data_IF_499324739319
#
_entry.id   IF_499324739319
#
_cell.length_a   1.000
_cell.length_b   1.000
_cell.length_c   1.000
_cell.angle_alpha   90.00
_cell.angle_beta   90.00
_cell.angle_gamma   90.00
#
_symmetry.space_group_name_H-M   'P 1'
#
loop_
_entity.id
_entity.type
_entity.pdbx_description
1 polymer ?
#
# COMPACT_ATOMS: atom_id res chain seq x y z
N UNK A 1 7.92 -7.89 21.29
CA UNK A 1 6.97 -7.92 20.47
C UNK A 1 5.91 -7.27 21.78
N UNK A 2 4.95 -6.28 21.31
CA UNK A 2 3.97 -6.05 22.25
C UNK A 2 2.93 -5.93 21.21
N UNK A 3 1.45 -6.21 22.03
CA UNK A 3 0.03 -6.07 21.42
C UNK A 3 -0.30 -4.59 22.15
N UNK A 4 -1.08 -3.99 21.36
CA UNK A 4 -1.60 -2.31 21.84
C UNK A 4 -2.90 -2.65 21.65
N UNK A 5 -3.75 -2.77 22.47
CA UNK A 5 -5.37 -2.09 22.25
C UNK A 5 -6.29 -1.27 21.59
N UNK A 6 -6.41 -0.55 20.30
CA UNK A 6 -6.72 0.85 20.25
C UNK A 6 -8.23 1.18 20.68
N UNK A 7 -8.72 2.15 21.60
CA UNK A 7 -10.55 2.74 22.17
C UNK A 7 -10.96 1.01 22.26
N UNK A 8 -9.73 0.25 22.63
CA UNK A 8 -10.54 -1.31 23.89
C UNK A 8 -11.17 -2.38 22.69
N UNK A 9 -10.18 -2.09 21.38
CA UNK A 9 -10.58 -3.13 20.65
C UNK A 9 -10.35 -5.02 21.00
N UNK A 10 -11.36 -5.33 20.95
CA UNK A 10 -11.06 -6.92 21.33
C UNK A 10 -10.01 -7.87 20.35
N UNK A 11 -8.84 -7.81 21.98
CA UNK A 11 -7.84 -9.15 21.22
C UNK A 11 -8.51 -10.71 21.17
N UNK A 12 -9.32 -11.13 19.92
CA UNK A 12 -9.91 -12.68 20.78
C UNK A 12 -9.26 -13.44 19.98
N UNK A 13 -8.34 -13.34 19.48
CA UNK A 13 -7.35 -14.37 19.07
C UNK A 13 -7.91 -15.58 18.31
N UNK A 14 -9.00 -15.10 17.34
CA UNK A 14 -10.20 -16.05 16.73
C UNK A 14 -9.26 -16.41 15.39
N UNK A 15 -9.39 -17.67 14.70
CA UNK A 15 -8.39 -18.92 13.98
C UNK A 15 -9.39 -17.89 12.95
N UNK A 16 -10.58 -17.13 12.38
CA UNK A 16 -11.60 -17.39 11.17
C UNK A 16 -10.95 -16.03 10.81
N UNK A 17 -10.04 -15.31 10.83
CA UNK A 17 -9.77 -13.63 10.60
C UNK A 17 -8.30 -13.38 10.82
N UNK A 18 -7.33 -14.14 11.25
CA UNK A 18 -5.97 -14.13 11.96
C UNK A 18 -5.31 -14.20 10.71
N UNK A 19 -5.53 -15.00 9.62
CA UNK A 19 -4.30 -14.58 8.47
C UNK A 19 -3.54 -13.88 8.17
N UNK A 20 -4.34 -12.40 7.94
CA UNK A 20 -3.76 -11.27 7.68
C UNK A 20 -2.87 -10.75 8.79
N UNK A 21 -3.25 -10.91 10.14
CA UNK A 21 -2.45 -9.93 11.11
C UNK A 21 -1.46 -11.43 11.74
N UNK A 22 -1.36 -12.51 11.28
CA UNK A 22 -0.17 -13.27 10.80
C UNK A 22 0.85 -13.34 10.31
N UNK A 23 0.59 -13.07 8.80
CA UNK A 23 1.41 -12.46 8.21
C UNK A 23 2.26 -11.08 8.49
N UNK A 24 1.94 -10.31 8.77
CA UNK A 24 2.44 -9.01 8.75
C UNK A 24 2.60 -9.18 9.80
N UNK A 25 2.70 -9.33 11.06
CA UNK A 25 3.76 -9.56 12.46
C UNK A 25 4.47 -10.98 12.09
N UNK A 26 4.90 -11.88 11.56
CA UNK A 26 5.51 -13.08 11.33
C UNK A 26 6.77 -12.29 10.45
N UNK A 27 6.83 -11.72 9.47
CA UNK A 27 7.45 -11.15 8.71
C UNK A 27 7.69 -9.78 9.24
N UNK A 28 7.41 -9.02 9.49
CA UNK A 28 7.71 -7.54 10.37
C UNK A 28 9.26 -8.18 11.43
N UNK A 29 8.61 -9.22 12.67
CA UNK A 29 9.49 -10.01 13.59
C UNK A 29 10.87 -10.16 12.87
N UNK A 30 10.13 -11.13 11.51
CA UNK A 30 11.18 -12.14 11.02
C UNK A 30 12.57 -11.56 10.48
N UNK A 31 12.11 -9.88 9.94
CA UNK A 31 13.11 -9.32 9.19
C UNK A 31 13.36 -7.97 10.20
N UNK A 32 13.01 -8.02 11.50
CA UNK A 32 13.58 -6.76 12.42
C UNK A 32 14.24 -7.42 13.80
N UNK A 33 15.07 -8.07 13.39
CA UNK A 33 16.20 -8.79 14.57
C UNK A 33 16.81 -7.15 15.80
N UNK A 34 16.26 -7.54 16.92
CA UNK A 34 16.52 -6.63 18.07
C UNK A 34 15.69 -5.26 17.81
N UNK A 35 14.95 -5.09 17.09
CA UNK A 35 13.72 -3.82 17.14
C UNK A 35 12.89 -4.08 18.07
N UNK A 36 12.68 -3.03 18.56
CA UNK A 36 11.12 -3.69 19.21
C UNK A 36 10.15 -3.39 18.31
N UNK A 37 8.51 -3.88 17.86
CA UNK A 37 7.90 -4.42 17.29
C UNK A 37 6.17 -4.18 18.54
N UNK A 38 5.47 -3.13 17.95
CA UNK A 38 4.35 -3.33 18.02
C UNK A 38 2.77 -3.64 17.29
N UNK A 39 2.22 -4.84 17.48
CA UNK A 39 1.20 -4.84 16.45
C UNK A 39 -0.26 -3.86 17.36
N UNK A 40 -0.47 -3.11 16.42
CA UNK A 40 -1.84 -2.46 17.13
C UNK A 40 -3.44 -2.50 16.46
N UNK A 41 -3.92 -3.27 17.42
CA UNK A 41 -5.31 -3.51 17.38
C UNK A 41 -6.05 -2.30 16.87
N UNK A 42 -6.90 -2.33 16.14
CA UNK A 42 -8.23 -1.61 16.00
C UNK A 42 -9.66 -1.61 15.54
N UNK A 43 -10.76 -1.51 15.82
CA UNK A 43 -11.88 -1.71 15.80
C UNK A 43 -12.97 -0.86 14.96
N UNK A 44 -13.77 -1.20 14.11
CA UNK A 44 -14.95 -0.39 13.99
C UNK A 44 -14.88 0.21 12.26
N UNK A 45 -15.86 0.30 11.50
CA UNK A 45 -15.67 0.42 9.91
C UNK A 45 -16.06 1.95 9.71
N UNK A 46 -14.81 2.29 8.44
CA UNK A 46 -15.68 4.16 8.01
C UNK A 46 -16.52 3.73 7.02
N UNK A 47 -17.31 5.15 6.55
CA UNK A 47 -18.37 5.20 5.69
C UNK A 47 -17.28 4.59 4.47
N UNK A 48 -18.31 3.57 3.58
CA UNK A 48 -18.19 3.15 2.61
C UNK A 48 -19.56 4.11 1.76
N UNK A 49 -18.64 4.26 0.13
CA UNK A 49 -19.02 5.11 -0.74
C UNK A 49 -19.56 4.10 -1.69
N UNK A 50 -20.55 3.51 -2.56
CA UNK A 50 -20.90 2.32 -3.06
C UNK A 50 -19.85 2.35 -4.54
N UNK A 51 -19.74 1.40 -4.81
CA UNK A 51 -19.31 1.33 -6.26
C UNK A 51 -19.29 -0.24 -6.90
N UNK A 52 -19.14 -0.88 -8.07
CA UNK A 52 -18.87 -1.59 -9.18
C UNK A 52 -18.48 -3.06 -8.10
N UNK A 53 -17.38 -3.18 -7.65
CA UNK A 53 -17.01 -4.08 -6.76
C UNK A 53 -17.70 -4.10 -5.18
N UNK A 54 -17.77 -3.22 -4.45
CA UNK A 54 -18.98 -3.02 -3.64
C UNK A 54 -19.71 -2.26 -3.38
N UNK A 55 -21.03 -3.13 -4.02
CA UNK A 55 -22.54 -2.04 -4.14
C UNK A 55 -23.31 -1.91 -2.87
N UNK A 56 -22.97 -2.93 -2.06
CA UNK A 56 -23.43 -2.72 -0.59
C UNK A 56 -23.13 -0.88 0.51
N UNK A 57 -24.48 -0.37 0.65
CA UNK A 57 -24.25 0.39 1.63
C UNK A 57 -23.63 0.12 3.27
N UNK A 58 -23.77 -1.06 3.65
CA UNK A 58 -23.70 -1.76 4.78
C UNK A 58 -21.45 -1.46 4.54
N UNK A 59 -20.88 -0.66 5.01
CA UNK A 59 -20.07 -0.17 5.25
C UNK A 59 -19.21 -1.22 5.84
N UNK A 60 -18.02 -1.96 5.07
CA UNK A 60 -16.89 -2.55 5.06
C UNK A 60 -15.58 -2.24 5.26
N UNK A 61 -15.65 -0.74 5.05
CA UNK A 61 -14.18 0.12 4.83
C UNK A 61 -13.64 -0.06 6.23
N UNK A 62 -12.30 -0.07 5.86
CA UNK A 62 -11.40 -0.10 7.27
C UNK A 62 -10.94 1.60 7.95
N UNK A 63 -11.76 1.43 9.05
CA UNK A 63 -11.33 2.77 9.73
C UNK A 63 -9.50 2.94 9.78
N UNK A 64 -9.11 4.19 9.10
CA UNK A 64 -8.15 4.85 9.40
C UNK A 64 -7.67 5.83 10.80
N UNK A 65 -8.63 6.67 10.75
CA UNK A 65 -8.79 7.75 11.71
C UNK A 65 -8.04 7.27 13.42
N UNK A 66 -9.06 6.18 13.47
CA UNK A 66 -8.90 5.99 14.91
C UNK A 66 -7.68 5.87 15.20
N UNK A 67 -6.48 4.82 14.80
CA UNK A 67 -5.60 4.23 14.83
C UNK A 67 -4.38 5.01 14.51
N UNK A 68 -4.55 6.21 13.45
CA UNK A 68 -3.81 7.54 13.37
C UNK A 68 -4.06 8.76 14.59
N UNK A 69 -5.54 8.84 15.15
CA UNK A 69 -5.56 9.55 16.01
C UNK A 69 -4.90 9.60 17.84
N UNK A 70 -4.72 8.05 17.82
CA UNK A 70 -4.56 7.10 19.12
C UNK A 70 -2.63 7.07 18.90
N UNK A 71 -2.18 6.98 17.69
CA UNK A 71 -1.15 7.39 17.59
C UNK A 71 -0.17 8.99 17.57
N UNK A 72 -0.84 10.08 16.85
CA UNK A 72 -1.18 11.25 17.10
C UNK A 72 -0.93 11.39 18.35
N UNK A 73 -1.04 10.87 19.44
CA UNK A 73 -1.41 11.35 21.16
C UNK A 73 -0.17 10.69 21.64
N UNK A 74 0.55 9.94 21.04
CA UNK A 74 1.63 8.98 21.64
C UNK A 74 3.08 10.36 21.79
N UNK A 75 3.61 9.81 23.05
CA UNK A 75 4.81 10.80 23.10
C UNK A 75 5.88 10.42 21.92
N UNK A 76 7.26 11.50 21.80
CA UNK A 76 8.31 11.03 20.75
C UNK A 76 8.82 9.49 20.98
N UNK A 77 8.80 9.25 22.11
CA UNK A 77 9.57 7.76 22.80
C UNK A 77 8.78 7.09 22.43
N UNK A 78 7.33 6.86 23.06
CA UNK A 78 5.85 6.12 22.68
C UNK A 78 5.98 5.72 21.39
N UNK A 79 6.40 6.40 20.56
CA UNK A 79 5.90 6.80 18.67
C UNK A 79 7.01 5.65 17.92
N UNK A 80 6.37 4.98 17.22
CA UNK A 80 7.27 3.67 16.48
C UNK A 80 7.67 4.64 15.27
N UNK A 81 9.05 4.70 15.40
CA UNK A 81 9.95 5.19 14.09
C UNK A 81 9.20 5.17 12.55
N UNK A 82 8.77 3.48 12.38
CA UNK A 82 7.84 3.14 11.26
C UNK A 82 6.99 2.18 11.92
N UNK A 83 5.92 2.49 10.67
CA UNK A 83 4.33 1.87 10.89
C UNK A 83 4.14 1.12 9.84
N UNK A 84 3.76 0.13 9.47
CA UNK A 84 3.57 -0.84 8.01
C UNK A 84 1.94 -1.06 8.23
N UNK A 85 0.90 -1.09 7.08
CA UNK A 85 -0.02 -0.99 7.04
C UNK A 85 -0.62 -1.97 5.85
N UNK A 86 -1.23 -2.79 5.82
CA UNK A 86 -1.43 -3.91 4.81
C UNK A 86 -2.82 -3.34 4.52
N UNK A 87 -3.60 -2.36 5.15
CA UNK A 87 -4.89 -2.18 4.51
C UNK A 87 -5.11 -1.50 3.57
N UNK A 88 -6.74 -1.29 3.28
CA UNK A 88 -6.98 -0.58 1.58
C UNK A 88 -8.30 -0.68 1.61
N UNK A 89 -8.66 0.95 0.49
CA UNK A 89 -10.28 0.67 -0.16
C UNK A 89 -9.66 1.11 -1.61
N UNK A 90 -10.51 1.10 -2.36
CA UNK A 90 -11.07 2.23 -3.45
C UNK A 90 -10.98 3.54 -2.96
N UNK A 91 -10.48 4.46 -3.50
CA UNK A 91 -10.22 5.98 -3.15
C UNK A 91 -11.48 7.01 -3.57
N UNK A 92 -12.56 5.92 -4.18
CA UNK A 92 -13.49 6.93 -4.45
C UNK A 92 -14.76 5.83 -3.39
N UNK A 93 -14.31 5.38 -2.85
CA UNK A 93 -15.37 4.60 -1.91
C UNK A 93 -15.14 5.53 -0.45
N UNK A 94 -14.59 5.42 -0.56
CA UNK A 94 -14.05 6.85 0.71
C UNK A 94 -14.35 8.36 0.34
N UNK A 95 -15.57 8.64 1.68
CA UNK A 95 -15.26 10.79 1.61
C UNK A 95 -14.19 11.36 0.87
N UNK A 96 -14.48 12.13 0.02
CA UNK A 96 -12.65 12.79 0.22
C UNK A 96 -12.34 13.72 1.22
N UNK A 97 -13.48 13.91 2.11
CA UNK A 97 -12.97 15.01 2.79
C UNK A 97 -12.51 13.79 4.41
N UNK A 98 -13.03 12.37 4.29
CA UNK A 98 -12.47 11.22 5.20
C UNK A 98 -10.73 11.13 4.74
N UNK A 99 -10.46 10.96 3.43
CA UNK A 99 -9.20 10.88 2.57
C UNK A 99 -8.27 11.83 2.83
N UNK A 100 -8.26 13.58 2.66
CA UNK A 100 -7.45 14.20 2.93
C UNK A 100 -7.27 14.60 4.50
N UNK A 101 -8.74 14.33 5.11
CA UNK A 101 -8.32 14.23 7.04
C UNK A 101 -7.07 13.25 7.16
N UNK A 102 -7.23 11.77 6.45
CA UNK A 102 -6.34 10.75 7.22
C UNK A 102 -5.02 11.40 6.17
N UNK A 103 -4.38 11.51 5.12
CA UNK A 103 -3.63 12.03 4.17
C UNK A 103 -2.56 13.02 5.15
N UNK A 104 -3.52 14.18 6.02
CA UNK A 104 -2.90 15.38 6.41
C UNK A 104 -2.53 14.36 8.00
N UNK A 105 -2.97 13.45 8.58
CA UNK A 105 -2.66 13.41 10.05
C UNK A 105 -1.24 11.92 9.55
N UNK A 106 -1.06 11.08 8.35
CA UNK A 106 0.01 10.62 8.30
C UNK A 106 0.89 12.22 7.63
N UNK A 107 0.83 12.84 7.38
CA UNK A 107 1.50 13.72 6.99
C UNK A 107 2.30 14.44 8.64
N UNK A 108 1.17 14.84 9.89
CA UNK A 108 1.88 14.49 10.97
C UNK A 108 2.64 13.58 11.55
N UNK A 109 2.34 12.43 11.67
CA UNK A 109 3.27 11.37 11.53
C UNK A 109 4.50 11.47 11.14
N UNK A 110 4.72 11.56 9.80
CA UNK A 110 5.93 11.93 9.16
C UNK A 110 6.70 12.55 9.42
N UNK A 111 6.50 14.30 9.83
CA UNK A 111 6.82 15.67 10.81
C UNK A 111 7.42 15.12 12.12
N UNK A 112 6.47 14.08 12.58
CA UNK A 112 7.26 13.45 14.38
C UNK A 112 8.12 12.62 13.83
N UNK A 113 8.90 11.82 12.78
CA UNK A 113 10.05 11.32 12.93
C UNK A 113 9.20 9.43 12.40
N UNK A 114 7.94 9.76 12.23
CA UNK A 114 7.61 7.94 11.82
C UNK A 114 7.79 8.17 10.42
N UNK A 115 8.04 6.99 9.38
CA UNK A 115 7.77 6.63 8.09
C UNK A 115 6.63 5.68 8.25
N UNK A 116 5.51 5.95 7.27
CA UNK A 116 4.27 5.12 6.80
C UNK A 116 4.54 4.43 5.90
N UNK A 117 4.52 2.89 5.79
CA UNK A 117 4.86 2.19 4.85
C UNK A 117 3.38 1.36 4.58
N UNK A 118 2.53 1.51 3.49
CA UNK A 118 1.62 0.87 2.81
C UNK A 118 1.44 -0.09 1.65
N UNK A 119 1.14 -0.74 2.07
CA UNK A 119 0.72 -2.02 1.19
C UNK A 119 0.06 -1.37 -0.36
N UNK A 120 0.68 -1.60 -1.87
CA UNK A 120 0.27 -1.24 -2.72
C UNK A 120 -1.52 -1.60 -2.94
N UNK A 121 -1.99 -2.89 -2.88
CA UNK A 121 -2.95 -3.72 -2.31
C UNK A 121 -3.07 -4.15 -3.99
N UNK A 122 -4.01 -5.04 -3.80
CA UNK A 122 -3.60 -6.67 -4.96
C UNK A 122 -4.77 -6.66 -6.02
N UNK A 123 -5.07 -5.30 -6.70
CA UNK A 123 -6.05 -5.22 -7.33
C UNK A 123 -5.39 -5.08 -8.93
N UNK A 124 -4.27 -4.76 -8.90
CA UNK A 124 -3.34 -4.95 -10.38
C UNK A 124 -3.75 -3.07 -10.70
N UNK A 125 -4.28 -3.11 -11.95
CA UNK A 125 -4.86 -1.84 -12.61
C UNK A 125 -6.00 -1.69 -12.00
N UNK A 126 -6.81 -2.36 -11.36
CA UNK A 126 -8.11 -2.44 -10.50
C UNK A 126 -9.47 -3.23 -10.94
N UNK A 127 -10.20 -3.76 -9.97
CA UNK A 127 -11.42 -4.38 -10.34
C UNK A 127 -12.82 -3.69 -10.42
N UNK A 128 -12.70 -2.67 -9.81
CA UNK A 128 -14.18 -1.74 -10.35
C UNK A 128 -14.24 -1.28 -11.72
N UNK A 129 -12.91 -0.35 -11.97
CA UNK A 129 -12.57 -0.34 -13.48
C UNK A 129 -13.51 1.01 -13.94
N UNK A 130 -14.13 1.58 -13.00
CA UNK A 130 -15.49 3.06 -13.59
C UNK A 130 -15.65 3.23 -12.25
N UNK A 131 -15.44 4.74 -12.51
CA UNK A 131 -16.12 5.94 -12.16
C UNK A 131 -17.18 5.27 -10.98
N UNK A 132 -17.46 5.65 -9.84
CA UNK A 132 -18.76 5.79 -8.96
C UNK A 132 -19.36 7.02 -9.12
N UNK A 133 -19.17 8.08 -9.80
CA UNK A 133 -19.90 9.41 -10.09
C UNK A 133 -21.00 9.22 -10.82
N UNK A 134 -22.17 8.25 -11.26
CA UNK A 134 -22.53 8.51 -12.36
C UNK A 134 -22.41 8.89 -13.71
N UNK A 135 -20.76 9.41 -13.88
CA UNK A 135 -20.64 9.44 -14.97
C UNK A 135 -20.60 8.47 -16.50
N UNK A 136 -20.49 7.05 -16.03
CA UNK A 136 -20.17 6.05 -16.54
C UNK A 136 -18.68 6.01 -17.44
N UNK A 137 -17.60 6.96 -16.34
CA UNK A 137 -16.27 6.89 -17.02
C UNK A 137 -15.74 5.57 -16.88
N UNK A 138 -15.26 4.42 -17.69
CA UNK A 138 -13.94 3.77 -17.35
C UNK A 138 -13.07 4.13 -16.74
N UNK A 139 -12.47 3.96 -16.06
CA UNK A 139 -11.30 4.38 -15.06
C UNK A 139 -10.39 3.16 -14.24
N UNK A 140 -9.25 3.44 -14.05
CA UNK A 140 -8.29 2.51 -13.59
C UNK A 140 -8.68 3.19 -11.79
N UNK A 141 -9.42 2.47 -10.72
CA UNK A 141 -9.15 2.84 -9.77
C UNK A 141 -8.44 3.10 -8.27
N UNK A 142 -7.90 4.38 -8.12
CA UNK A 142 -6.82 4.59 -7.33
C UNK A 142 -7.12 3.93 -5.82
N UNK A 143 -5.87 3.45 -5.16
CA UNK A 143 -6.34 3.10 -4.15
C UNK A 143 -6.25 3.89 -2.55
N UNK A 144 -6.93 3.99 -1.46
CA UNK A 144 -6.50 4.61 -0.12
C UNK A 144 -6.05 3.41 0.85
N UNK A 145 -5.20 3.90 1.68
CA UNK A 145 -4.65 5.51 1.81
C UNK A 145 -3.29 5.45 1.09
N UNK A 146 -2.72 4.71 0.33
CA UNK A 146 -1.95 4.56 -1.26
C UNK A 146 -1.81 5.88 -1.67
N UNK A 147 -3.03 6.34 -1.62
CA UNK A 147 -3.28 7.72 -2.33
C UNK A 147 -2.15 8.89 -1.56
N UNK A 148 -2.05 9.06 -0.23
CA UNK A 148 -1.71 10.07 0.27
C UNK A 148 -0.20 10.21 -0.18
N UNK A 149 0.36 11.41 -0.23
CA UNK A 149 1.41 11.76 -0.88
C UNK A 149 2.64 11.50 0.45
N UNK A 150 2.62 11.19 1.71
CA UNK A 150 3.71 10.94 2.76
C UNK A 150 3.23 9.59 3.28
N UNK A 151 2.64 8.61 1.97
CA UNK A 151 3.51 7.55 2.83
C UNK A 151 4.22 6.93 1.25
N UNK A 152 4.96 5.93 1.65
CA UNK A 152 5.91 4.93 0.90
C UNK A 152 5.13 4.07 0.94
N UNK A 153 4.62 3.55 -1.21
CA UNK A 153 3.90 2.41 -1.10
C UNK A 153 4.42 1.13 -1.64
N UNK A 154 4.36 0.21 -0.70
CA UNK A 154 5.05 -1.23 -1.68
C UNK A 154 4.25 -1.94 -2.43
N UNK A 155 5.00 -2.22 -3.63
CA UNK A 155 4.14 -3.04 -4.52
C UNK A 155 4.82 -4.81 -4.58
N UNK A 156 4.00 -5.58 -5.20
CA UNK A 156 4.61 -6.59 -5.25
C UNK A 156 5.52 -7.62 -6.59
N UNK A 157 6.36 -8.33 -5.92
CA UNK A 157 7.17 -9.09 -7.39
C UNK A 157 7.15 -10.10 -6.79
N UNK A 158 7.97 -11.25 -7.95
CA UNK A 158 7.70 -12.65 -7.69
C UNK A 158 9.33 -13.23 -7.92
N UNK A 159 9.83 -13.86 -7.73
CA UNK A 159 10.97 -15.11 -8.32
C UNK A 159 12.12 -14.18 -8.00
N UNK A 160 13.56 -14.64 -8.25
CA UNK A 160 14.69 -13.72 -7.28
C UNK A 160 15.47 -13.78 -8.12
N UNK A 161 15.75 -14.50 -9.75
CA UNK A 161 16.72 -13.95 -10.67
C UNK A 161 16.42 -14.61 -12.06
N UNK A 162 15.17 -14.09 -13.03
CA UNK A 162 14.88 -12.67 -12.52
C UNK A 162 13.74 -12.53 -11.68
N UNK A 163 14.08 -11.48 -10.97
CA UNK A 163 12.60 -10.61 -10.20
C UNK A 163 11.77 -10.51 -11.41
N UNK A 164 10.25 -10.60 -10.74
CA UNK A 164 9.27 -9.71 -11.93
C UNK A 164 8.32 -9.09 -11.57
N UNK A 165 7.49 -8.27 -11.99
CA UNK A 165 6.22 -7.96 -11.04
C UNK A 165 5.48 -8.84 -11.20
N UNK A 166 4.38 -8.49 -10.44
CA UNK A 166 3.52 -9.63 -10.07
C UNK A 166 2.20 -8.96 -10.20
N UNK A 167 1.37 -9.30 -11.30
CA UNK A 167 0.23 -8.99 -11.82
C UNK A 167 -0.87 -8.39 -10.78
N UNK A 168 -0.90 -8.91 -10.17
CA UNK A 168 -2.16 -7.96 -8.80
C UNK A 168 -1.31 -6.80 -7.94
N UNK A 169 -0.06 -6.99 -8.35
CA UNK A 169 0.25 -5.57 -7.80
C UNK A 169 -0.37 -4.60 -7.70
N UNK A 170 -0.71 -3.78 -7.23
CA UNK A 170 -1.68 -2.94 -8.04
C UNK A 170 -0.56 -1.14 -8.17
N UNK A 171 -0.93 -0.96 -9.20
CA UNK A 171 -0.25 0.29 -9.97
C UNK A 171 -1.43 1.77 -9.55
N UNK A 172 -1.09 2.85 -9.47
CA UNK A 172 -1.80 3.58 -9.66
C UNK A 172 -1.73 4.77 -10.30
N UNK A 173 -3.08 6.21 -10.55
CA UNK A 173 -2.65 7.55 -10.56
C UNK A 173 -3.63 8.06 -9.84
N UNK A 174 -3.44 8.85 -8.86
CA UNK A 174 -4.87 9.34 -7.88
C UNK A 174 -5.43 10.72 -8.41
N UNK A 175 -6.32 10.74 -8.32
CA UNK A 175 -7.69 11.60 -8.89
C UNK A 175 -7.34 12.95 -7.64
N UNK A 176 -7.70 12.55 -6.31
CA UNK A 176 -7.27 13.69 -5.28
C UNK A 176 -6.25 14.54 -5.09
N UNK A 177 -5.21 14.02 -5.50
CA UNK A 177 -3.64 14.30 -4.85
C UNK A 177 -2.79 14.59 -6.26
N UNK A 178 -2.01 16.12 -6.52
CA UNK A 178 -1.81 16.16 -7.34
C UNK A 178 0.14 15.69 -7.28
N UNK A 179 0.80 15.07 -8.41
CA UNK A 179 2.19 14.52 -8.42
C UNK A 179 2.66 15.70 -7.52
N UNK A 180 3.35 14.73 -6.28
CA UNK A 180 4.50 15.49 -5.69
C UNK A 180 5.77 15.53 -6.44
N UNK A 181 6.56 17.00 -6.04
CA UNK A 181 7.88 16.75 -6.65
C UNK A 181 9.01 16.11 -6.79
N UNK A 182 8.88 14.78 -5.86
CA UNK A 182 9.85 14.12 -5.13
C UNK A 182 9.82 13.06 -6.63
N UNK A 183 8.74 12.89 -7.20
CA UNK A 183 8.75 12.03 -7.92
C UNK A 183 8.39 12.05 -9.19
N UNK A 184 8.47 13.73 -9.32
CA UNK A 184 8.73 14.36 -11.08
C UNK A 184 8.99 13.50 -11.82
N UNK A 185 10.41 13.54 -11.73
CA UNK A 185 11.75 12.91 -13.02
C UNK A 185 10.49 11.62 -13.67
N UNK A 186 10.75 10.78 -12.22
CA UNK A 186 10.62 9.53 -12.07
C UNK A 186 9.35 9.29 -12.99
N UNK A 187 8.11 10.04 -12.63
CA UNK A 187 6.48 10.03 -13.42
C UNK A 187 6.83 10.37 -14.71
N UNK A 188 7.18 12.08 -15.17
CA UNK A 188 7.47 11.85 -16.55
C UNK A 188 8.04 11.18 -17.25
N UNK A 189 9.21 10.34 -17.20
CA UNK A 189 9.88 9.55 -17.49
C UNK A 189 9.07 8.75 -18.42
N UNK A 190 8.15 7.58 -16.85
CA UNK A 190 7.75 6.76 -17.40
C UNK A 190 6.70 7.18 -18.09
N UNK A 191 5.77 8.39 -18.36
CA UNK A 191 4.60 8.59 -18.94
C UNK A 191 4.84 8.84 -20.44
N UNK A 192 6.52 9.28 -20.54
CA UNK A 192 7.06 9.95 -21.78
C UNK A 192 7.56 8.59 -22.88
N UNK A 193 8.51 7.87 -22.10
CA UNK A 193 8.91 6.91 -22.37
C UNK A 193 8.86 5.12 -22.40
N UNK A 194 8.14 5.39 -21.63
CA UNK A 194 7.64 3.65 -21.24
C UNK A 194 6.15 3.76 -21.53
N UNK A 195 5.18 4.54 -21.14
CA UNK A 195 3.61 4.07 -21.44
C UNK A 195 3.22 4.57 -22.64
N UNK A 196 3.72 5.83 -23.47
CA UNK A 196 3.24 6.91 -24.28
C UNK A 196 1.75 6.71 -24.72
N UNK A 197 0.98 6.61 -25.67
CA UNK A 197 -0.80 6.46 -25.69
C UNK A 197 -0.97 5.12 -25.18
N UNK A 198 -0.84 4.38 -24.55
CA UNK A 198 -1.28 3.13 -24.12
C UNK A 198 -1.93 3.78 -22.53
N UNK A 199 -2.99 3.34 -22.28
CA UNK A 199 -3.81 3.45 -20.96
C UNK A 199 -4.43 4.67 -21.06
N UNK A 200 -4.48 5.67 -22.07
CA UNK A 200 -4.82 6.87 -22.00
C UNK A 200 -6.68 6.84 -21.83
N UNK A 201 -6.36 8.33 -20.96
CA UNK A 201 -7.89 8.46 -20.64
C UNK A 201 -8.63 7.88 -19.62
N UNK A 202 -7.71 6.50 -19.10
CA UNK A 202 -8.22 6.00 -17.98
C UNK A 202 -7.49 5.85 -16.24
N UNK A 203 -7.00 7.15 -16.58
CA UNK A 203 -6.06 7.90 -15.34
C UNK A 203 -5.50 8.86 -15.34
N UNK A 204 -5.23 9.74 -14.29
CA UNK A 204 -5.00 11.00 -14.29
C UNK A 204 -3.29 11.05 -14.27
N UNK A 205 -3.00 11.37 -15.37
CA UNK A 205 -1.38 11.60 -15.65
C UNK A 205 -0.88 12.46 -15.03
N UNK A 206 -1.28 13.86 -14.32
CA UNK A 206 -0.72 14.64 -13.02
C UNK A 206 -1.20 14.22 -11.90
N UNK A 207 -1.47 12.70 -10.95
CA UNK A 207 -1.87 12.84 -9.75
C UNK A 207 -0.55 12.11 -9.55
N UNK A 208 -0.40 11.74 -7.47
CA UNK A 208 0.19 10.74 -7.11
C UNK A 208 0.60 9.84 -7.95
N UNK A 209 1.72 8.85 -8.02
CA UNK A 209 1.58 7.97 -8.47
C UNK A 209 2.37 6.58 -7.73
N UNK A 210 1.89 5.43 -7.77
CA UNK A 210 2.41 4.32 -7.02
C UNK A 210 2.85 3.01 -7.78
N UNK A 211 3.20 2.28 -7.18
CA UNK A 211 4.12 2.29 -6.00
C UNK A 211 4.96 2.94 -6.26
N UNK A 212 5.38 2.90 -4.82
CA UNK A 212 6.92 3.84 -5.00
C UNK A 212 8.12 2.90 -4.70
N UNK A 213 8.31 1.75 -4.10
CA UNK A 213 9.28 0.74 -4.66
C UNK A 213 8.14 -0.62 -4.56
N UNK A 214 9.12 -1.69 -4.78
CA UNK A 214 8.47 -3.44 -4.69
C UNK A 214 9.27 -4.16 -3.82
N UNK A 215 8.51 -5.09 -3.22
CA UNK A 215 9.31 -5.92 -2.56
C UNK A 215 8.32 -7.70 -2.47
N UNK A 216 9.06 -8.91 -2.30
CA UNK A 216 8.51 -10.11 -2.79
C UNK A 216 6.97 -10.41 -1.99
N UNK A 217 6.10 -10.75 -2.97
CA UNK A 217 4.63 -10.92 -2.27
C UNK A 217 3.50 -12.11 -2.87
N UNK A 218 4.92 -13.40 -3.02
CA UNK A 218 4.34 -14.72 -3.63
C UNK A 218 4.59 -15.29 -2.65
N UNK A 219 3.83 -16.25 -1.93
CA UNK A 219 4.52 -18.33 -1.72
C UNK A 219 4.88 -17.51 -0.32
N UNK A 220 4.21 -16.71 0.37
CA UNK A 220 4.89 -16.44 1.50
C UNK A 220 4.44 -17.85 2.61
N UNK A 221 5.47 -18.13 3.67
CA UNK A 221 5.09 -19.29 4.53
C UNK A 221 4.85 -18.95 5.90
N UNK A 222 3.46 -18.73 6.65
CA UNK A 222 3.11 -18.66 7.52
C UNK A 222 2.88 -19.44 8.58
N UNK A 223 2.27 -19.23 9.62
CA UNK A 223 2.01 -20.18 11.09
C UNK A 223 0.33 -19.54 11.19
N UNK A 224 -0.81 -19.92 10.90
CA UNK A 224 -2.07 -19.65 11.27
C UNK A 224 -2.78 -20.52 11.61
N UNK A 225 -3.90 -20.55 13.16
CA UNK A 225 -4.06 -21.15 14.33
C UNK A 225 -3.42 -22.89 13.53
N UNK A 226 -2.55 -23.00 13.87
CA UNK A 226 -1.25 -24.17 14.06
C UNK A 226 -1.37 -24.88 12.71
N UNK A 227 -1.56 -23.84 11.71
CA UNK A 227 -1.05 -24.53 10.56
C UNK A 227 0.04 -23.88 9.77
N UNK A 228 0.62 -24.29 8.96
CA UNK A 228 1.59 -23.54 7.89
C UNK A 228 0.86 -23.35 6.62
N UNK A 229 0.50 -22.41 6.36
CA UNK A 229 -0.16 -21.87 4.93
C UNK A 229 0.91 -21.11 4.18
N UNK A 230 0.29 -20.80 3.07
CA UNK A 230 0.90 -20.06 1.89
C UNK A 230 0.40 -18.63 1.58
N UNK A 231 0.71 -17.88 1.76
CA UNK A 231 -0.02 -16.19 1.47
C UNK A 231 0.85 -15.53 0.36
N UNK A 232 -0.43 -14.59 -0.48
CA UNK A 232 -0.16 -13.87 -1.89
C UNK A 232 -0.68 -12.63 -1.34
N UNK A 233 -0.03 -11.71 -1.87
CA UNK A 233 -0.27 -10.21 -1.72
C UNK A 233 0.91 -9.56 -1.53
N UNK A 234 0.51 -7.92 -1.69
CA UNK A 234 1.31 -6.68 -1.56
C UNK A 234 1.56 -6.50 -0.06
N UNK A 235 0.25 -7.00 0.71
CA UNK A 235 0.46 -7.42 2.20
C UNK A 235 1.89 -8.08 2.89
N UNK A 236 2.19 -8.99 2.25
CA UNK A 236 3.50 -9.72 2.44
C UNK A 236 4.75 -8.74 1.93
N UNK A 237 4.91 -7.90 1.15
CA UNK A 237 5.17 -7.41 0.72
C UNK A 237 6.12 -5.37 1.33
N UNK A 238 4.60 -5.27 2.06
CA UNK A 238 4.64 -3.65 3.17
C UNK A 238 5.35 -4.30 4.05
N UNK A 239 5.36 -5.11 5.04
CA UNK A 239 5.67 -5.45 6.45
C UNK A 239 7.50 -6.03 6.45
N UNK A 240 7.51 -7.04 5.01
CA UNK A 240 8.78 -7.08 4.68
C UNK A 240 9.90 -5.75 4.59
N UNK A 241 9.53 -4.89 3.92
CA UNK A 241 10.35 -3.21 3.37
C UNK A 241 10.36 -2.60 4.45
N UNK A 242 9.42 -2.45 5.77
CA UNK A 242 8.93 -1.96 6.90
C UNK A 242 9.95 -2.60 7.65
N UNK A 243 10.64 -3.72 7.36
CA UNK A 243 11.51 -4.42 8.25
C UNK A 243 13.10 -3.45 8.05
N UNK A 244 13.40 -3.51 6.63
CA UNK A 244 14.56 -3.13 6.22
C UNK A 244 14.73 -1.64 6.75
N UNK A 245 13.71 -0.51 6.78
CA UNK A 245 13.67 0.88 6.84
C UNK A 245 13.58 0.45 8.64
N UNK A 246 13.12 -0.60 9.32
CA UNK A 246 13.24 -1.03 10.95
C UNK A 246 14.80 -0.84 11.35
N UNK A 247 15.73 -1.68 10.04
CA UNK A 247 16.93 -2.08 10.58
C UNK A 247 17.79 -0.54 10.57
N UNK A 248 17.44 -0.08 8.87
CA UNK A 248 17.90 1.02 8.46
C UNK A 248 17.98 1.83 9.96
N UNK A 249 16.85 2.39 10.17
CA UNK A 249 16.46 3.35 11.57
C UNK A 249 17.33 3.09 12.71
N UNK A 250 17.26 1.81 12.75
CA UNK A 250 18.18 1.31 14.29
C UNK A 250 19.72 1.69 13.57
N UNK A 251 20.29 1.12 12.93
CA UNK A 251 21.85 1.34 12.68
C UNK A 251 21.66 3.38 12.37
N UNK A 252 21.11 4.22 11.63
CA UNK A 252 21.06 5.48 11.99
C UNK A 252 20.84 6.08 13.34
N UNK A 253 19.76 5.74 14.49
CA UNK A 253 19.93 5.71 15.69
C UNK A 253 21.29 5.25 16.68
N UNK A 254 22.04 3.88 16.26
CA UNK A 254 22.98 3.51 16.61
C UNK A 254 24.15 4.51 16.56
N UNK A 255 24.00 4.97 15.08
CA UNK A 255 24.99 6.45 14.82
C UNK A 255 25.16 7.46 15.36
N UNK A 256 23.76 7.68 15.93
CA UNK A 256 22.97 9.52 16.51
C UNK A 256 22.59 10.44 15.26
N UNK A 257 22.10 9.64 14.36
CA UNK A 257 20.93 10.46 13.69
C UNK A 257 19.50 9.76 13.81
N UNK A 258 18.96 10.68 13.11
CA UNK A 258 17.70 10.83 13.19
C UNK A 258 16.97 9.21 12.44
N UNK A 259 16.37 8.56 12.85
CA UNK A 259 14.90 7.71 12.13
C UNK A 259 14.56 8.51 10.89
N UNK A 260 14.17 7.71 9.73
CA UNK A 260 13.38 8.14 8.71
C UNK A 260 12.40 9.25 8.97
N UNK A 261 12.14 10.07 8.69
CA UNK A 261 10.58 10.66 8.87
C UNK A 261 9.51 10.37 7.66
N UNK A 262 9.30 11.35 6.83
CA UNK A 262 8.64 10.92 5.34
C UNK A 262 9.73 10.22 4.25
N UNK A 263 9.40 9.10 4.02
CA UNK A 263 10.58 8.05 3.30
C UNK A 263 11.17 8.54 1.98
N UNK A 264 9.92 8.86 1.10
CA UNK A 264 9.26 9.51 -0.15
C UNK A 264 10.70 9.81 -0.72
N UNK A 265 11.03 11.29 -0.69
CA UNK A 265 11.95 12.94 -0.56
C UNK A 265 13.52 11.92 -0.65
N UNK A 266 13.68 10.96 0.31
CA UNK A 266 14.47 10.61 0.07
C UNK A 266 15.07 9.18 -0.94
N UNK A 267 14.36 8.50 -0.61
CA UNK A 267 14.07 7.07 -1.77
C UNK A 267 13.95 7.52 -3.05
N UNK A 268 13.34 8.66 -3.86
CA UNK A 268 13.18 9.20 -5.06
C UNK A 268 14.81 9.84 -5.20
N UNK A 269 15.09 10.28 -4.28
CA UNK A 269 16.53 10.99 -4.38
C UNK A 269 18.05 9.86 -3.89
N UNK A 270 18.33 9.54 -3.02
CA UNK A 270 19.53 8.50 -2.91
C UNK A 270 19.05 6.99 -2.38
N UNK A 271 18.02 7.05 -2.19
CA UNK A 271 17.35 5.49 -1.77
C UNK A 271 17.33 4.87 -3.12
N UNK A 272 17.32 4.96 -4.19
CA UNK A 272 16.72 4.50 -5.35
C UNK A 272 18.44 3.84 -5.82
N UNK A 273 19.25 4.15 -5.26
CA UNK A 273 20.65 3.70 -5.98
C UNK A 273 20.80 2.37 -5.47
N UNK A 274 20.23 1.96 -4.35
CA UNK A 274 20.61 0.66 -3.58
C UNK A 274 19.06 -0.81 -3.47
N UNK A 275 18.21 0.07 -4.71
CA UNK A 275 17.13 -0.75 -5.28
C UNK A 275 17.42 -1.44 -6.88
N UNK A 276 17.01 -2.05 -7.37
CA UNK A 276 16.86 -3.37 -8.23
C UNK A 276 15.97 -2.67 -9.17
N UNK A 277 16.43 -2.37 -9.89
CA UNK A 277 15.14 -1.90 -11.73
C UNK A 277 14.69 -3.68 -11.75
N UNK A 278 13.49 -3.48 -11.90
CA UNK A 278 12.22 -4.48 -12.67
C UNK A 278 11.61 -4.22 -14.31
N UNK A 279 12.43 -4.94 -14.09
CA UNK A 279 12.16 -4.86 -16.23
C UNK A 279 11.19 -6.18 -17.08
N UNK A 280 10.02 -6.70 -16.09
CA UNK A 280 9.92 -8.42 -16.28
C UNK A 280 8.49 -8.09 -15.72
N UNK A 281 7.78 -8.49 -16.25
CA UNK A 281 5.99 -8.51 -15.66
C UNK A 281 5.31 -7.00 -15.53
N UNK A 282 4.55 -7.23 -15.05
CA UNK A 282 3.68 -5.63 -15.04
C UNK A 282 2.07 -6.37 -14.05
N UNK A 283 1.47 -4.86 -13.61
CA UNK A 283 0.16 -5.48 -13.49
C UNK A 283 -0.36 -5.51 -14.63
N UNK A 284 -1.62 -6.22 -14.02
CA UNK A 284 -2.78 -6.17 -15.40
C UNK A 284 -3.86 -6.59 -14.39
N UNK A 285 -5.54 -6.39 -14.72
CA UNK A 285 -6.76 -6.80 -14.32
C UNK A 285 -7.57 -5.98 -15.15
N UNK A 286 -8.48 -5.05 -14.58
CA UNK A 286 -9.59 -4.74 -15.37
C UNK A 286 -10.05 -5.64 -16.50
N UNK A 287 -10.79 -7.17 -15.89
CA UNK A 287 -11.21 -8.40 -16.89
C UNK A 287 -12.43 -8.48 -16.42
N UNK A 288 -12.87 -7.81 -15.56
CA UNK A 288 -14.84 -8.06 -15.17
C UNK A 288 -14.37 -8.86 -13.93
N UNK A 289 -13.42 -9.43 -13.30
CA UNK A 289 -13.42 -10.25 -11.88
C UNK A 289 -13.19 -9.46 -10.80
N UNK A 290 -13.41 -10.14 -9.87
CA UNK A 290 -12.58 -9.86 -8.24
C UNK A 290 -11.05 -9.95 -8.06
N UNK A 291 -10.56 -9.65 -7.71
CA UNK A 291 -9.34 -9.89 -7.03
C UNK A 291 -8.80 -11.05 -7.03
N UNK A 292 -7.28 -11.41 -7.43
CA UNK A 292 -7.06 -12.96 -7.76
C UNK A 292 -7.63 -13.67 -8.66
N UNK A 293 -8.02 -13.43 -9.89
CA UNK A 293 -9.40 -14.08 -10.75
C UNK A 293 -10.32 -14.95 -9.59
N UNK A 294 -10.72 -14.08 -9.22
CA UNK A 294 -12.06 -14.15 -8.39
C UNK A 294 -13.03 -14.09 -9.14
N UNK A 295 -14.88 -14.04 -9.00
CA UNK A 295 -15.58 -14.63 -9.76
C UNK A 295 -16.10 -13.45 -10.62
N UNK A 296 -16.88 -13.42 -11.53
CA UNK A 296 -17.52 -12.58 -12.05
C UNK A 296 -18.15 -11.11 -11.17
N UNK A 297 -17.43 -10.41 -11.46
CA UNK A 297 -17.90 -8.68 -10.63
C UNK A 297 -18.74 -8.31 -11.32
N UNK A 298 -18.78 -8.63 -12.66
CA UNK A 298 -19.75 -7.34 -13.09
C UNK A 298 -19.39 -6.26 -13.53
N UNK A 299 -17.93 -5.64 -13.57
CA UNK A 299 -17.09 -4.46 -13.75
C UNK A 299 -17.14 -4.39 -15.47
N UNK A 300 -16.87 -3.34 -15.90
CA UNK A 300 -16.07 -3.36 -17.45
C UNK A 300 -14.65 -3.92 -17.75
N UNK A 301 -14.44 -4.62 -18.97
CA UNK A 301 -13.65 -5.39 -19.07
C UNK A 301 -12.78 -4.11 -20.37
N UNK A 302 -11.54 -3.86 -19.80
CA UNK A 302 -10.44 -3.11 -20.13
C UNK A 302 -9.72 -3.65 -21.06
N UNK A 303 -9.82 -3.89 -22.45
CA UNK A 303 -8.61 -4.80 -23.20
C UNK A 303 -7.27 -4.29 -23.05
N UNK A 304 -6.30 -5.35 -22.78
CA UNK A 304 -4.90 -4.57 -22.78
C UNK A 304 -4.82 -3.93 -20.93
N UNK A 305 -5.19 -3.51 -20.24
CA UNK A 305 -5.16 -2.67 -19.12
C UNK A 305 -4.09 -3.23 -18.52
N UNK A 306 -2.88 -2.69 -18.43
CA UNK A 306 -1.87 -3.27 -17.34
C UNK A 306 -0.68 -1.90 -17.40
N UNK A 307 -0.01 -2.07 -16.29
CA UNK A 307 1.57 -1.57 -16.45
C UNK A 307 2.51 -2.00 -16.04
N UNK A 308 3.21 -1.99 -17.20
CA UNK A 308 4.64 -2.87 -17.18
C UNK A 308 4.86 -2.33 -16.10
N UNK A 309 6.09 -3.31 -15.85
CA UNK A 309 7.29 -3.55 -15.27
C UNK A 309 8.17 -2.80 -16.12
N UNK A 310 8.92 -1.70 -15.71
CA UNK A 310 10.30 -1.05 -16.73
C UNK A 310 11.32 0.02 -15.82
N UNK A 311 11.97 0.34 -15.85
CA UNK A 311 13.25 0.69 -15.19
C UNK A 311 12.41 2.06 -14.59
N UNK A 312 13.46 2.36 -13.55
CA UNK A 312 12.59 3.37 -12.80
C UNK A 312 11.31 3.58 -11.81
N UNK A 313 10.40 2.75 -12.71
CA UNK A 313 9.11 2.86 -12.40
C UNK A 313 8.75 1.91 -11.19
N UNK A 314 9.16 0.36 -11.76
CA UNK A 314 8.72 -0.44 -10.81
C UNK A 314 10.74 -1.24 -10.21
N UNK A 315 11.02 -0.44 -9.10
CA UNK A 315 12.15 -0.76 -8.02
C UNK A 315 12.08 -1.79 -7.08
#
# INVERSE_FOLDING_TARGET
>A
MSVVSINGAPNDQSPGSSTEANLDIQYVIGMTNGVHVNEFITSGFATLVPEYDHPSLHGSNESCLDPLRYLLRLTNEELHSMISVSYGEDEQTVPKSYARQTCFMIAQLGASGTSVIVASADKGVGTACMKNDDSNITHFPPQFPVACPWVASVGGVRYIDPEQAVYFSSGCFFDLWPRPSYQQEAVEDFLQTQLGDRQKGLFDPHGRASPDMSAQSVRYIIGDAGHIIWEDGTSCAAPTFAGIIGLLNAARTSSKFPPFEVLNPWLYSVGKKGLRDIVHGGSTRCNGHFRFEGSLNGSPIVPYASWNATPAWYQ
#
